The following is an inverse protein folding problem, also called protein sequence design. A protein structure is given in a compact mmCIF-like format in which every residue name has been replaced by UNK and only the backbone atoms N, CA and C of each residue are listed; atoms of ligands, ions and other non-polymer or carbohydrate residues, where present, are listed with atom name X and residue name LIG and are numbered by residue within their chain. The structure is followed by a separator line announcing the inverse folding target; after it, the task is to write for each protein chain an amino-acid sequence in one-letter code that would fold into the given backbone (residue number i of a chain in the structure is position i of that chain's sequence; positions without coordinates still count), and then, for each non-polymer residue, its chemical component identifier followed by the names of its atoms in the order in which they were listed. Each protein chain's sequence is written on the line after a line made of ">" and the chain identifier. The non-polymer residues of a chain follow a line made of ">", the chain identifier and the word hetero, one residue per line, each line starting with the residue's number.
data_IF_688287249204
#
_entry.id   IF_688287249204
#
_cell.length_a   1.000
_cell.length_b   1.000
_cell.length_c   1.000
_cell.angle_alpha   90.00
_cell.angle_beta   90.00
_cell.angle_gamma   90.00
#
_symmetry.space_group_name_H-M   'P 1'
#
loop_
_entity.id
_entity.type
_entity.pdbx_description
1 polymer ?
#
# COMPACT_ATOMS: atom_id res chain seq x y z
N UNK A 1 28.89 -10.93 47.14
CA UNK A 1 28.61 -11.81 46.09
C UNK A 1 27.03 -11.52 45.27
N UNK A 2 28.15 -11.03 44.11
CA UNK A 2 27.09 -10.08 43.03
C UNK A 2 26.52 -11.38 42.12
N UNK A 3 25.27 -11.61 42.02
CA UNK A 3 24.45 -12.06 41.38
C UNK A 3 24.49 -11.28 39.82
N UNK A 4 25.02 -11.98 38.73
CA UNK A 4 24.81 -11.16 37.46
C UNK A 4 23.67 -12.24 36.64
N UNK A 5 22.68 -11.19 36.16
CA UNK A 5 21.55 -11.54 35.37
C UNK A 5 22.24 -12.21 33.97
N UNK A 6 21.15 -13.23 33.86
CA UNK A 6 21.67 -14.31 32.93
C UNK A 6 20.63 -14.06 31.15
N UNK A 7 22.01 -13.27 30.82
CA UNK A 7 20.96 -12.69 29.35
C UNK A 7 20.53 -14.37 28.91
N UNK A 8 19.08 -14.48 28.37
CA UNK A 8 18.62 -15.73 27.73
C UNK A 8 18.52 -14.97 26.46
N UNK A 9 19.39 -15.13 25.26
CA UNK A 9 19.51 -14.85 24.26
C UNK A 9 18.71 -16.09 23.66
N UNK A 10 17.04 -15.53 23.35
CA UNK A 10 16.19 -16.62 22.67
C UNK A 10 16.72 -16.52 20.88
N UNK A 11 18.01 -17.92 20.50
CA UNK A 11 17.70 -18.53 19.18
C UNK A 11 16.73 -18.92 18.55
N UNK A 12 16.14 -18.04 17.81
CA UNK A 12 14.85 -18.97 16.87
C UNK A 12 15.83 -19.91 15.80
N UNK A 13 16.11 -20.99 16.21
CA UNK A 13 16.84 -22.11 15.07
C UNK A 13 15.23 -22.82 14.25
N UNK A 14 15.26 -22.04 12.69
CA UNK A 14 14.65 -22.28 11.86
C UNK A 14 15.12 -23.85 11.28
N UNK A 15 14.32 -24.35 12.22
CA UNK A 15 13.78 -25.92 11.96
C UNK A 15 13.27 -26.28 10.29
N UNK A 16 13.74 -26.56 9.33
CA UNK A 16 13.00 -26.60 8.37
C UNK A 16 12.66 -27.87 8.51
N UNK A 17 11.02 -27.83 8.99
CA UNK A 17 9.92 -29.16 8.52
C UNK A 17 9.48 -29.66 7.66
N UNK A 18 9.75 -30.50 6.78
CA UNK A 18 9.52 -31.56 5.64
C UNK A 18 8.05 -31.93 5.98
N UNK A 19 6.97 -30.90 6.01
CA UNK A 19 5.64 -31.03 5.38
C UNK A 19 5.24 -29.62 5.09
N UNK A 20 4.97 -29.03 4.58
CA UNK A 20 4.59 -27.70 3.89
C UNK A 20 3.36 -26.85 4.46
N UNK A 21 3.31 -26.77 5.71
CA UNK A 21 2.37 -25.68 6.33
C UNK A 21 3.66 -24.09 6.38
N UNK A 22 3.49 -23.00 5.60
CA UNK A 22 3.37 -22.01 5.76
C UNK A 22 3.10 -21.00 7.10
N UNK A 23 4.07 -20.81 7.81
CA UNK A 23 3.81 -20.55 9.18
C UNK A 23 3.47 -19.04 9.00
N UNK A 24 2.10 -17.89 9.86
CA UNK A 24 2.28 -16.69 9.63
C UNK A 24 2.81 -16.41 10.90
N UNK A 25 3.81 -15.17 10.96
CA UNK A 25 4.55 -14.53 11.58
C UNK A 25 4.52 -13.13 11.49
N UNK A 26 5.12 -11.92 12.87
CA UNK A 26 5.11 -10.85 12.66
C UNK A 26 6.56 -10.51 13.07
N UNK A 27 7.01 -9.71 12.27
CA UNK A 27 8.92 -9.23 12.33
C UNK A 27 8.67 -7.63 12.40
N UNK A 28 9.97 -7.57 13.00
CA UNK A 28 10.38 -6.36 13.77
C UNK A 28 11.27 -5.77 12.86
N UNK A 29 11.22 -4.64 12.41
CA UNK A 29 12.50 -3.97 11.67
C UNK A 29 12.59 -2.69 12.56
N UNK A 30 14.52 -2.35 13.22
CA UNK A 30 14.30 -1.73 14.01
C UNK A 30 15.66 -0.96 14.08
N UNK A 31 15.76 0.22 14.40
CA UNK A 31 17.03 1.11 13.58
C UNK A 31 16.48 2.73 14.80
N UNK A 32 17.13 2.51 16.15
CA UNK A 32 16.79 2.98 17.22
C UNK A 32 15.47 3.54 17.17
N UNK A 33 14.89 4.23 17.64
CA UNK A 33 14.20 4.68 17.93
C UNK A 33 12.79 4.84 16.83
N UNK A 34 13.14 4.08 15.36
CA UNK A 34 12.45 3.68 14.28
C UNK A 34 12.13 2.34 14.15
N UNK A 35 10.71 2.33 14.26
CA UNK A 35 10.70 0.88 14.03
C UNK A 35 9.52 0.72 12.90
N UNK A 36 9.32 -0.54 12.31
CA UNK A 36 8.60 -1.15 11.64
C UNK A 36 8.18 -2.38 11.49
N UNK A 37 6.90 -2.71 12.33
CA UNK A 37 6.12 -4.34 12.25
C UNK A 37 5.96 -4.33 11.08
N UNK A 38 5.78 -5.65 10.38
CA UNK A 38 5.61 -6.57 8.98
C UNK A 38 4.97 -8.05 9.24
N UNK A 39 3.92 -8.72 8.89
CA UNK A 39 3.71 -9.57 8.67
C UNK A 39 3.76 -10.54 7.76
N UNK A 40 3.98 -11.36 7.52
CA UNK A 40 4.40 -11.99 5.89
C UNK A 40 2.62 -12.90 5.95
N UNK A 41 1.51 -12.59 6.33
CA UNK A 41 0.16 -12.44 5.84
C UNK A 41 0.05 -11.25 5.23
N UNK A 42 -0.13 -11.43 3.95
CA UNK A 42 -0.77 -10.33 2.97
C UNK A 42 0.41 -9.13 2.51
N UNK A 43 1.96 -10.06 2.92
CA UNK A 43 3.00 -8.88 2.84
C UNK A 43 2.86 -7.59 3.68
N UNK A 44 2.29 -7.81 4.79
CA UNK A 44 1.22 -6.35 5.72
C UNK A 44 2.85 -5.37 6.30
N UNK A 45 2.37 -4.44 6.06
CA UNK A 45 3.04 -3.29 6.95
C UNK A 45 2.14 -3.01 8.54
N UNK A 46 2.27 -4.00 9.63
CA UNK A 46 1.35 -3.36 10.79
C UNK A 46 1.53 -2.63 11.64
N UNK A 47 2.85 -1.79 11.35
CA UNK A 47 3.00 -0.72 12.38
C UNK A 47 4.29 -0.14 12.23
N UNK A 48 4.21 1.34 12.25
CA UNK A 48 5.33 1.90 11.55
C UNK A 48 5.38 3.51 12.83
N UNK A 49 6.45 2.72 14.14
CA UNK A 49 6.59 3.39 15.36
C UNK A 49 7.92 4.89 14.67
N UNK A 50 7.39 6.44 14.98
CA UNK A 50 8.34 7.12 15.24
C UNK A 50 8.86 8.35 16.14
N UNK A 51 9.25 9.01 16.48
CA UNK A 51 8.66 9.86 16.95
C UNK A 51 8.50 11.23 16.77
N UNK A 52 7.77 12.00 16.99
CA UNK A 52 7.00 13.56 17.13
C UNK A 52 8.26 14.60 17.27
N UNK A 53 7.69 16.22 17.19
CA UNK A 53 8.50 17.30 16.87
C UNK A 53 8.92 17.21 18.57
N UNK A 54 8.53 16.43 19.78
CA UNK A 54 8.86 16.39 21.47
C UNK A 54 9.62 15.34 21.71
N UNK A 55 9.42 14.27 20.72
CA UNK A 55 10.53 13.08 21.06
C UNK A 55 9.34 11.81 21.56
N UNK A 56 7.58 12.26 21.15
CA UNK A 56 6.93 11.39 21.82
C UNK A 56 6.47 10.44 20.72
N UNK A 57 7.29 9.21 20.82
CA UNK A 57 6.87 7.60 20.11
C UNK A 57 5.28 7.12 19.77
N UNK A 58 5.14 7.49 18.41
CA UNK A 58 3.78 6.96 18.21
C UNK A 58 3.47 5.98 16.93
N UNK A 59 2.81 5.17 16.82
CA UNK A 59 2.45 4.47 15.68
C UNK A 59 1.94 5.07 15.07
N UNK A 60 1.56 5.27 13.75
CA UNK A 60 1.67 6.21 12.89
C UNK A 60 0.69 5.18 11.50
N UNK A 61 0.15 3.85 11.48
CA UNK A 61 -0.16 3.16 10.89
C UNK A 61 -1.76 2.58 11.08
N UNK A 62 -2.78 3.27 10.85
CA UNK A 62 -3.70 2.15 10.77
C UNK A 62 -3.57 0.74 11.08
N UNK A 63 -4.12 -0.49 11.77
CA UNK A 63 -4.00 -1.65 11.56
C UNK A 63 -5.02 -2.70 12.80
N UNK A 64 -4.60 -3.56 13.20
CA UNK A 64 -5.52 -4.37 13.93
C UNK A 64 -4.31 -4.98 14.70
N UNK A 65 -4.73 -5.41 16.38
CA UNK A 65 -3.81 -6.15 17.49
C UNK A 65 -3.52 -7.91 16.83
N UNK A 66 -4.35 -8.42 16.31
CA UNK A 66 -4.11 -9.90 16.12
C UNK A 66 -3.93 -10.35 14.68
N UNK A 67 -3.07 -11.20 13.70
CA UNK A 67 -3.16 -11.99 12.64
C UNK A 67 -4.66 -11.83 12.22
N UNK A 68 -5.55 -12.46 13.09
CA UNK A 68 -7.13 -12.99 12.81
C UNK A 68 -7.87 -11.30 12.75
N UNK A 69 -7.20 -10.62 12.58
CA UNK A 69 -8.12 -9.29 12.75
C UNK A 69 -7.75 -8.87 10.78
N UNK A 70 -6.35 -9.32 10.53
CA UNK A 70 -5.86 -9.24 9.04
C UNK A 70 -6.49 -9.88 8.00
N UNK A 71 -6.68 -11.09 9.12
CA UNK A 71 -7.60 -12.30 7.92
C UNK A 71 -8.89 -12.16 7.85
N UNK A 72 -9.65 -11.19 8.63
CA UNK A 72 -10.80 -11.20 8.35
C UNK A 72 -11.24 -9.83 8.08
N UNK A 73 -10.08 -8.77 7.91
CA UNK A 73 -10.55 -7.46 8.18
C UNK A 73 -11.09 -6.93 6.46
N UNK A 74 -11.86 -6.48 6.40
CA UNK A 74 -12.10 -5.51 4.49
C UNK A 74 -11.45 -4.45 4.49
N UNK A 75 -10.44 -3.94 5.02
CA UNK A 75 -10.35 -2.41 5.25
C UNK A 75 -8.71 -2.74 4.10
N UNK A 76 -7.90 -3.98 4.41
CA UNK A 76 -6.70 -3.45 3.53
C UNK A 76 -5.04 -3.13 4.31
N UNK A 77 -5.47 -3.35 5.37
CA UNK A 77 -4.52 -1.74 6.41
C UNK A 77 -3.10 -2.62 5.75
N UNK A 78 -2.49 -1.74 6.07
CA UNK A 78 -1.04 -2.18 5.33
C UNK A 78 -0.57 -2.92 4.53
N UNK A 79 -1.58 -4.20 3.94
CA UNK A 79 -1.70 -4.71 3.09
C UNK A 79 -0.65 -4.51 1.26
N UNK A 80 0.01 -5.07 1.34
CA UNK A 80 0.68 -5.53 -0.71
C UNK A 80 -0.64 -5.88 -1.27
N UNK A 81 -1.48 -5.19 -2.25
CA UNK A 81 -2.55 -5.55 -3.35
C UNK A 81 -2.15 -5.87 -4.10
N UNK A 82 -2.75 -6.67 -5.09
CA UNK A 82 -2.13 -7.80 -6.36
C UNK A 82 -2.98 -8.80 -6.44
N UNK A 83 -2.74 -9.63 -7.40
CA UNK A 83 -1.88 -9.08 -8.94
C UNK A 83 -1.83 -8.16 -9.23
N UNK A 84 -3.17 -7.55 -9.43
CA UNK A 84 -3.24 -6.03 -9.87
C UNK A 84 -3.99 -5.29 -8.82
N UNK A 85 -3.73 -4.08 -8.70
CA UNK A 85 -4.32 -2.99 -7.71
C UNK A 85 -5.02 -2.42 -8.34
N UNK A 86 -5.58 -1.72 -7.14
CA UNK A 86 -7.26 -1.06 -7.53
C UNK A 86 -8.29 -1.93 -8.65
N UNK A 87 -9.14 -1.41 -9.34
CA UNK A 87 -9.49 -2.33 -10.24
C UNK A 87 -9.59 -2.11 -11.42
N UNK A 88 -10.48 -3.30 -12.27
CA UNK A 88 -10.72 -3.76 -13.02
C UNK A 88 -12.18 -3.96 -13.37
N UNK A 89 -12.37 -2.88 -14.84
CA UNK A 89 -13.72 -3.07 -14.89
C UNK A 89 -14.60 -4.33 -15.64
N UNK A 90 -15.96 -4.81 -15.23
CA UNK A 90 -16.39 -5.83 -15.24
C UNK A 90 -15.68 -7.47 -15.24
N UNK A 91 -14.79 -7.26 -14.21
CA UNK A 91 -13.86 -8.39 -14.07
C UNK A 91 -13.42 -9.20 -15.25
N UNK A 92 -13.02 -8.20 -16.14
CA UNK A 92 -12.81 -9.06 -17.51
C UNK A 92 -11.68 -7.91 -17.70
N UNK A 93 -10.55 -8.29 -18.99
CA UNK A 93 -10.04 -7.99 -20.01
C UNK A 93 -9.68 -8.43 -21.15
N UNK A 94 -9.09 -7.97 -22.02
CA UNK A 94 -8.37 -8.89 -23.04
C UNK A 94 -7.24 -8.75 -23.39
N UNK A 95 -6.37 -10.17 -23.60
CA UNK A 95 -4.96 -10.13 -23.12
C UNK A 95 -4.35 -11.21 -24.66
N UNK A 96 -3.49 -10.71 -25.55
CA UNK A 96 -3.67 -10.84 -27.11
C UNK A 96 -4.32 -12.20 -28.28
N UNK A 97 -5.52 -11.31 -27.55
CA UNK A 97 -6.64 -11.81 -28.43
C UNK A 97 -7.49 -12.81 -27.55
N UNK A 98 -7.12 -12.94 -26.75
CA UNK A 98 -7.79 -13.90 -25.51
C UNK A 98 -8.40 -13.37 -24.15
N UNK A 99 -9.60 -13.31 -24.28
CA UNK A 99 -10.77 -12.48 -22.92
C UNK A 99 -10.39 -13.58 -21.80
N UNK A 100 -10.12 -13.02 -20.67
CA UNK A 100 -9.86 -13.32 -19.12
C UNK A 100 -10.85 -12.83 -18.00
N UNK A 101 -11.61 -13.69 -17.16
CA UNK A 101 -12.59 -13.65 -16.54
C UNK A 101 -11.83 -13.92 -15.41
N UNK A 102 -12.03 -12.61 -13.93
CA UNK A 102 -11.71 -12.41 -13.27
C UNK A 102 -12.39 -12.55 -11.89
N UNK A 103 -12.45 -12.69 -10.60
CA UNK A 103 -13.05 -13.03 -9.55
C UNK A 103 -13.70 -11.41 -9.52
N UNK A 104 -14.93 -11.54 -9.28
CA UNK A 104 -15.88 -9.93 -9.00
C UNK A 104 -15.84 -10.48 -7.65
N UNK A 105 -15.56 -8.85 -6.60
CA UNK A 105 -15.83 -8.62 -5.20
C UNK A 105 -15.90 -7.36 -4.84
N UNK A 106 -16.05 -6.29 -5.94
CA UNK A 106 -16.71 -4.96 -5.28
C UNK A 106 -17.34 -5.09 -6.98
N UNK A 107 -18.78 -5.12 -6.50
CA UNK A 107 -20.07 -5.49 -7.21
C UNK A 107 -19.92 -6.26 -9.23
N UNK A 108 -19.67 -5.30 -10.16
CA UNK A 108 -19.48 -6.45 -11.26
C UNK A 108 -17.72 -6.14 -11.39
N UNK A 109 -17.19 -5.48 -10.49
CA UNK A 109 -15.90 -5.83 -10.75
C UNK A 109 -14.64 -6.21 -10.13
N UNK A 110 -13.77 -6.33 -10.13
CA UNK A 110 -12.44 -6.80 -9.43
C UNK A 110 -11.91 -6.13 -9.18
N UNK A 111 -11.76 -5.89 -7.22
CA UNK A 111 -10.67 -5.24 -6.96
C UNK A 111 -9.43 -5.59 -6.20
N UNK A 112 -8.15 -5.17 -6.50
CA UNK A 112 -7.07 -5.47 -5.78
C UNK A 112 -6.65 -7.34 -5.46
N UNK A 113 -6.64 -7.61 -7.16
CA UNK A 113 -6.43 -8.93 -7.47
C UNK A 113 -7.54 -10.33 -6.78
N UNK A 114 -8.73 -9.17 -6.58
CA UNK A 114 -9.69 -10.71 -6.77
C UNK A 114 -10.14 -10.47 -5.33
N UNK A 115 -10.71 -12.18 -4.56
CA UNK A 115 -10.87 -12.35 -3.31
C UNK A 115 -10.40 -12.64 -2.64
N UNK A 116 -9.35 -13.49 -2.98
CA UNK A 116 -8.12 -14.49 -2.67
C UNK A 116 -6.35 -13.27 -2.85
N UNK A 117 -6.49 -12.01 -3.24
CA UNK A 117 -5.38 -11.24 -3.93
C UNK A 117 -4.19 -11.39 -2.91
N UNK A 118 -3.58 -10.75 -3.43
CA UNK A 118 -1.82 -11.23 -2.37
C UNK A 118 -1.92 -10.35 -1.29
N UNK A 119 -2.90 -9.49 -0.71
CA UNK A 119 -2.92 -9.63 0.67
C UNK A 119 -3.90 -10.35 1.73
N UNK A 120 -4.11 -11.16 0.95
CA UNK A 120 -5.14 -12.60 1.68
C UNK A 120 -4.23 -13.86 1.65
N UNK A 121 -3.07 -13.76 0.90
CA UNK A 121 -2.19 -15.06 1.21
C UNK A 121 -1.36 -15.36 2.56
N UNK A 122 -0.55 -16.32 2.53
CA UNK A 122 0.65 -16.32 3.22
C UNK A 122 2.31 -15.99 2.06
N UNK A 123 2.94 -14.78 2.63
CA UNK A 123 4.14 -15.28 1.84
C UNK A 123 4.98 -16.03 2.57
N UNK A 124 6.40 -16.58 1.66
CA UNK A 124 7.37 -17.22 2.42
C UNK A 124 8.79 -15.93 2.68
N UNK A 125 8.94 -16.01 4.05
CA UNK A 125 10.07 -14.66 4.36
C UNK A 125 11.25 -15.69 3.37
N UNK A 126 12.07 -14.94 2.95
CA UNK A 126 13.22 -15.07 2.17
C UNK A 126 14.31 -14.43 3.02
N UNK A 127 14.37 -13.53 3.76
CA UNK A 127 15.56 -13.02 3.99
C UNK A 127 15.03 -12.36 5.50
N UNK A 128 15.40 -11.95 6.36
CA UNK A 128 14.94 -11.05 7.96
C UNK A 128 16.47 -10.75 8.70
N UNK A 129 16.47 -9.27 8.88
CA UNK A 129 17.62 -9.16 9.59
C UNK A 129 16.40 -7.56 10.30
N UNK A 130 16.65 -7.98 11.63
CA UNK A 130 15.33 -7.41 12.54
C UNK A 130 16.28 -6.14 12.64
N UNK A 131 17.50 -6.09 13.01
CA UNK A 131 18.12 -4.58 13.89
C UNK A 131 19.40 -4.53 13.03
N UNK A 132 20.55 -3.91 13.49
CA UNK A 132 21.59 -3.19 12.98
C UNK A 132 21.08 -1.91 12.44
N UNK A 133 22.36 -0.93 11.24
CA UNK A 133 22.15 -0.27 10.47
C UNK A 133 21.36 -0.16 9.74
N UNK A 134 20.72 -1.36 8.77
CA UNK A 134 19.90 -1.26 7.48
C UNK A 134 19.04 -2.39 7.83
N UNK A 135 17.65 -2.63 8.78
CA UNK A 135 17.28 -3.88 8.87
C UNK A 135 16.37 -3.90 7.82
N UNK A 136 16.32 -4.85 7.33
CA UNK A 136 15.05 -5.53 6.21
C UNK A 136 14.67 -6.78 6.60
N UNK A 137 13.29 -7.19 5.55
CA UNK A 137 12.78 -8.51 5.67
C UNK A 137 12.49 -8.55 3.80
N UNK A 138 12.63 -9.85 3.03
CA UNK A 138 11.84 -9.59 2.17
C UNK A 138 11.81 -11.07 1.95
N UNK A 139 10.19 -10.64 1.06
CA UNK A 139 9.06 -11.60 1.13
C UNK A 139 8.88 -11.71 -0.45
N UNK A 140 8.28 -13.55 -0.33
CA UNK A 140 8.28 -14.29 -1.48
C UNK A 140 6.96 -14.44 -1.92
N UNK A 141 6.31 -14.50 -3.02
CA UNK A 141 4.64 -15.09 -3.32
C UNK A 141 5.06 -15.61 -4.79
N UNK A 142 4.77 -16.94 -4.87
CA UNK A 142 4.28 -17.44 -6.17
C UNK A 142 2.85 -17.36 -6.54
N UNK A 143 2.72 -16.82 -7.69
CA UNK A 143 1.02 -16.71 -7.76
C UNK A 143 1.26 -17.81 -9.42
N UNK A 144 0.30 -18.75 -8.97
CA UNK A 144 0.29 -19.56 -10.35
C UNK A 144 -1.04 -19.63 -11.20
N UNK A 145 -0.71 -19.59 -12.43
CA UNK A 145 -1.52 -19.36 -13.52
C UNK A 145 -3.14 -19.83 -13.29
N UNK A 146 -3.81 -18.62 -13.79
CA UNK A 146 -5.27 -18.93 -13.23
C UNK A 146 -5.61 -18.71 -11.78
N UNK A 147 -4.36 -18.12 -11.07
CA UNK A 147 -5.06 -17.09 -9.63
C UNK A 147 -6.03 -16.51 -9.62
N UNK A 148 -6.85 -16.60 -9.10
CA UNK A 148 -8.15 -15.77 -9.27
C UNK A 148 -8.58 -14.78 -10.54
N UNK A 149 -8.69 -15.95 -11.76
CA UNK A 149 -8.64 -15.84 -13.11
C UNK A 149 -7.69 -14.94 -13.97
N UNK A 150 -5.60 -14.57 -13.40
CA UNK A 150 -5.12 -14.10 -14.15
C UNK A 150 -4.15 -14.76 -14.51
N UNK A 151 -4.12 -14.52 -16.01
CA UNK A 151 -2.97 -15.53 -16.61
C UNK A 151 -1.72 -15.36 -16.71
N UNK A 152 -1.33 -16.90 -16.65
CA UNK A 152 0.30 -16.96 -16.29
C UNK A 152 1.03 -16.90 -14.69
N UNK A 153 2.09 -17.99 -14.51
CA UNK A 153 2.89 -17.88 -13.34
C UNK A 153 3.57 -16.58 -13.18
N UNK A 154 3.60 -16.15 -12.03
CA UNK A 154 4.34 -15.00 -11.77
C UNK A 154 5.05 -15.08 -10.31
N UNK A 155 6.30 -14.73 -10.20
CA UNK A 155 7.00 -14.98 -9.17
C UNK A 155 7.20 -13.29 -8.62
N UNK A 156 7.13 -13.22 -7.69
CA UNK A 156 6.81 -12.10 -6.88
C UNK A 156 7.23 -11.70 -5.26
N UNK A 157 8.18 -10.95 -5.55
CA UNK A 157 8.83 -10.02 -4.59
C UNK A 157 8.75 -8.97 -3.63
N UNK A 158 8.84 -8.50 -2.69
CA UNK A 158 8.64 -7.44 -1.69
C UNK A 158 9.91 -7.77 -0.70
N UNK A 159 10.46 -6.27 -0.46
CA UNK A 159 11.47 -6.11 0.16
C UNK A 159 11.09 -4.62 1.40
N UNK A 160 11.26 -4.80 2.37
CA UNK A 160 10.97 -3.35 2.94
C UNK A 160 12.32 -3.33 4.08
N UNK A 161 12.87 -2.15 4.03
CA UNK A 161 14.24 -1.94 4.20
C UNK A 161 13.69 -0.35 5.20
N UNK A 162 14.57 -0.48 6.24
CA UNK A 162 14.83 0.98 7.19
C UNK A 162 16.39 1.57 6.66
N UNK A 163 16.37 2.24 6.82
CA UNK A 163 17.68 3.02 6.60
C UNK A 163 17.79 4.95 7.29
N UNK A 164 18.98 5.13 7.89
CA UNK A 164 18.89 6.30 8.65
C UNK A 164 18.84 7.46 7.80
N UNK A 165 18.22 8.43 8.24
CA UNK A 165 17.70 8.59 9.49
C UNK A 165 16.07 8.80 8.96
N UNK A 166 15.28 7.97 9.71
CA UNK A 166 13.68 7.63 9.56
C UNK A 166 13.36 7.38 8.16
N UNK A 167 13.95 6.66 7.13
CA UNK A 167 13.50 6.17 6.07
C UNK A 167 13.09 5.09 5.70
N UNK A 168 12.10 4.37 5.53
CA UNK A 168 11.47 3.33 5.03
C UNK A 168 11.46 3.13 3.41
N UNK A 169 12.21 2.16 2.96
CA UNK A 169 11.96 1.29 1.38
C UNK A 169 11.52 0.38 1.73
N UNK A 170 10.40 0.31 0.20
CA UNK A 170 9.81 -0.77 -0.37
C UNK A 170 9.97 -0.88 -1.19
N UNK A 171 10.83 -1.66 -1.92
CA UNK A 171 11.26 -2.61 -3.36
C UNK A 171 10.45 -3.79 -3.79
N UNK A 172 9.47 -3.89 -4.71
CA UNK A 172 8.58 -4.81 -5.35
C UNK A 172 9.28 -5.21 -6.71
N UNK A 173 9.57 -6.28 -7.07
CA UNK A 173 9.26 -6.84 -8.41
C UNK A 173 8.25 -7.71 -8.82
N UNK A 174 8.21 -8.22 -9.87
CA UNK A 174 7.46 -9.44 -10.03
C UNK A 174 7.85 -9.72 -11.38
N UNK A 175 8.21 -11.42 -12.05
CA UNK A 175 8.15 -11.67 -12.97
C UNK A 175 7.33 -12.83 -13.73
N UNK A 176 7.38 -12.87 -14.44
CA UNK A 176 6.53 -13.83 -15.16
C UNK A 176 7.21 -14.63 -15.98
N UNK A 177 6.26 -16.07 -15.52
CA UNK A 177 7.05 -17.31 -15.64
C UNK A 177 7.11 -17.96 -17.24
N UNK A 178 5.46 -18.00 -17.59
CA UNK A 178 5.97 -18.54 -18.72
C UNK A 178 4.51 -17.85 -19.66
N UNK A 179 3.99 -16.87 -19.36
CA UNK A 179 2.71 -16.25 -20.29
C UNK A 179 3.29 -14.51 -20.08
N UNK A 180 2.43 -14.06 -20.67
CA UNK A 180 2.38 -12.73 -20.74
C UNK A 180 1.02 -12.26 -19.19
N UNK A 181 1.22 -11.38 -18.77
CA UNK A 181 0.38 -11.42 -17.56
C UNK A 181 -0.24 -9.83 -16.98
N UNK A 182 -1.06 -9.14 -16.74
CA UNK A 182 -1.03 -8.19 -15.85
C UNK A 182 -0.16 -7.85 -14.58
N UNK A 183 0.61 -6.78 -13.92
CA UNK A 183 0.98 -6.79 -12.76
C UNK A 183 0.89 -5.58 -12.37
N UNK A 184 0.53 -5.08 -11.75
CA UNK A 184 0.17 -3.41 -10.62
C UNK A 184 0.24 -3.97 -9.30
N UNK A 185 0.86 -3.63 -8.22
CA UNK A 185 1.10 -3.90 -6.97
C UNK A 185 1.12 -2.12 -6.34
N UNK A 186 0.48 -2.44 -5.38
CA UNK A 186 0.27 -1.30 -3.85
C UNK A 186 0.46 -1.89 -3.03
N UNK A 187 1.33 -0.77 -1.91
CA UNK A 187 1.12 -0.56 -0.73
C UNK A 187 0.10 0.01 0.07
N UNK A 188 -0.69 -0.84 0.81
CA UNK A 188 -1.95 -0.08 0.89
C UNK A 188 -1.89 0.25 2.31
N UNK A 189 -0.62 1.12 3.04
CA UNK A 189 -1.01 1.85 4.45
C UNK A 189 -1.98 2.94 4.44
N UNK A 190 -2.57 3.05 5.61
CA UNK A 190 -3.21 3.82 6.14
C UNK A 190 -2.60 4.57 6.99
N UNK A 191 -2.64 6.16 6.71
CA UNK A 191 -1.40 6.98 7.44
C UNK A 191 -2.41 7.59 8.15
N UNK A 192 -1.77 8.02 9.53
CA UNK A 192 -2.13 8.84 10.22
C UNK A 192 -0.89 9.51 11.25
N UNK A 193 -0.37 10.96 10.62
CA UNK A 193 1.22 11.51 11.49
C UNK A 193 0.47 12.11 12.60
N UNK A 194 -0.48 11.87 13.36
CA UNK A 194 -0.58 12.34 14.68
C UNK A 194 -0.61 10.88 15.84
N UNK A 195 -0.55 10.00 15.12
CA UNK A 195 -1.06 8.71 15.49
C UNK A 195 -1.78 7.90 15.20
N UNK A 196 -2.23 6.53 15.12
CA UNK A 196 -2.87 5.54 15.22
C UNK A 196 -3.86 6.12 16.47
N UNK A 197 -5.11 6.00 16.01
CA UNK A 197 -6.52 6.56 16.97
C UNK A 197 -6.39 8.10 17.37
N UNK A 198 -5.93 8.45 16.59
CA UNK A 198 -5.52 10.14 17.34
C UNK A 198 -6.93 11.18 16.66
N UNK A 199 -7.93 10.37 15.87
CA UNK A 199 -8.81 11.43 15.38
C UNK A 199 -8.86 11.43 13.48
N UNK A 200 -9.39 12.41 13.16
CA UNK A 200 -9.55 12.08 11.65
C UNK A 200 -8.19 13.18 11.29
N UNK A 201 -7.58 12.55 9.81
CA UNK A 201 -6.47 13.76 9.28
C UNK A 201 -7.25 14.55 8.09
N UNK A 202 -8.42 15.26 8.45
CA UNK A 202 -8.65 16.50 7.60
C UNK A 202 -7.47 17.80 7.88
N UNK A 203 -6.89 17.73 8.75
CA UNK A 203 -6.46 18.74 9.20
C UNK A 203 -5.01 18.96 8.46
N UNK A 204 -4.43 17.53 8.55
CA UNK A 204 -3.37 17.48 7.79
C UNK A 204 -3.35 18.16 6.22
N UNK A 205 -2.17 18.20 5.83
CA UNK A 205 -1.71 19.41 4.94
C UNK A 205 -1.10 18.45 3.40
N UNK A 206 -1.63 18.45 2.32
CA UNK A 206 -1.05 17.38 1.37
C UNK A 206 -0.77 17.92 0.04
N UNK A 207 0.74 17.71 -0.21
CA UNK A 207 0.67 18.32 -1.65
C UNK A 207 0.90 17.04 -2.60
N UNK A 208 0.46 17.42 -3.37
CA UNK A 208 1.10 16.24 -4.52
C UNK A 208 1.33 16.69 -6.01
N UNK A 209 2.67 15.92 -6.16
CA UNK A 209 3.78 16.14 -7.86
C UNK A 209 2.45 15.50 -8.84
N UNK A 210 1.45 15.99 -8.99
CA UNK A 210 0.44 15.55 -10.39
C UNK A 210 -0.24 16.52 -10.67
N UNK A 211 0.33 16.61 -11.68
CA UNK A 211 -0.62 18.13 -12.42
C UNK A 211 -1.79 17.49 -13.42
N UNK A 212 -2.31 16.38 -13.26
CA UNK A 212 -3.29 15.31 -13.94
C UNK A 212 -4.06 13.78 -13.02
N UNK A 213 -5.14 14.13 -12.90
CA UNK A 213 -5.86 12.34 -12.78
C UNK A 213 -6.88 11.67 -13.77
N UNK A 214 -6.90 10.77 -13.26
CA UNK A 214 -7.99 9.94 -13.98
C UNK A 214 -9.05 10.18 -13.40
N UNK A 215 -10.22 10.79 -13.59
CA UNK A 215 -11.57 10.78 -13.38
C UNK A 215 -12.36 9.55 -13.84
N UNK A 216 -13.12 9.44 -13.08
CA UNK A 216 -14.17 8.19 -12.61
C UNK A 216 -15.35 8.44 -13.06
N UNK A 217 -16.18 7.13 -13.67
CA UNK A 217 -17.53 7.04 -13.69
C UNK A 217 -18.10 6.47 -12.27
N UNK A 218 -19.81 5.65 -12.67
CA UNK A 218 -20.24 5.00 -11.66
C UNK A 218 -19.00 3.54 -11.64
N UNK A 219 -18.94 3.01 -10.16
CA UNK A 219 -17.83 2.13 -9.53
C UNK A 219 -16.92 2.95 -9.23
N UNK A 220 -16.48 4.11 -9.13
CA UNK A 220 -15.04 4.13 -9.30
C UNK A 220 -14.58 3.69 -10.32
N UNK A 221 -14.86 3.34 -11.26
CA UNK A 221 -14.02 2.50 -12.67
C UNK A 221 -13.13 3.98 -13.44
N UNK A 222 -12.09 4.11 -14.00
CA UNK A 222 -11.64 5.21 -15.13
C UNK A 222 -12.49 5.65 -16.08
N UNK A 223 -12.82 6.58 -16.49
CA UNK A 223 -13.22 7.03 -17.76
C UNK A 223 -12.31 6.85 -19.30
N UNK A 224 -10.64 6.41 -18.68
CA UNK A 224 -10.18 6.28 -19.88
C UNK A 224 -9.26 8.14 -20.08
N UNK A 225 -9.92 9.11 -19.29
CA UNK A 225 -9.63 10.29 -19.98
C UNK A 225 -8.10 10.53 -18.39
N UNK A 226 -7.65 11.34 -19.05
CA UNK A 226 -6.45 12.01 -17.97
C UNK A 226 -6.86 13.51 -17.85
N UNK A 227 -7.20 13.85 -16.74
CA UNK A 227 -7.62 15.48 -16.97
C UNK A 227 -6.92 15.69 -16.34
N UNK A 228 -6.70 17.67 -16.38
CA UNK A 228 -5.99 18.95 -15.67
C UNK A 228 -6.73 18.64 -13.90
N UNK A 229 -5.96 18.60 -12.80
CA UNK A 229 -6.01 19.09 -11.44
C UNK A 229 -5.89 20.45 -10.94
N UNK A 230 -5.95 21.51 -12.33
CA UNK A 230 -5.83 23.03 -11.75
C UNK A 230 -7.57 23.71 -12.01
N UNK A 231 -7.77 24.26 -10.95
CA UNK A 231 -9.17 24.96 -11.32
C UNK A 231 -10.37 23.84 -9.98
N UNK A 232 -10.39 22.36 -10.45
CA UNK A 232 -10.94 21.27 -9.89
C UNK A 232 -10.56 21.09 -7.87
N UNK A 233 -11.63 20.28 -7.22
CA UNK A 233 -10.77 19.93 -5.91
C UNK A 233 -10.30 19.05 -5.59
N UNK A 234 -9.69 18.32 -6.77
CA UNK A 234 -8.64 17.16 -6.85
C UNK A 234 -6.98 18.45 -6.53
N UNK A 235 -7.05 19.65 -6.89
CA UNK A 235 -5.79 20.35 -6.95
C UNK A 235 -4.86 19.84 -5.97
N UNK A 236 -4.03 19.54 -5.64
CA UNK A 236 -3.17 19.81 -4.65
C UNK A 236 -1.77 19.94 -5.09
N UNK A 237 -2.07 20.69 -5.88
CA UNK A 237 -0.19 21.12 -6.45
C UNK A 237 0.39 22.07 -5.73
N UNK A 238 -0.12 23.03 -4.80
CA UNK A 238 0.41 23.40 -3.36
C UNK A 238 -0.19 22.70 -2.36
N UNK A 239 -0.03 22.78 -1.36
CA UNK A 239 -0.09 22.22 0.15
C UNK A 239 -1.05 22.90 0.61
N UNK A 240 -2.52 21.76 0.78
CA UNK A 240 -3.54 22.23 1.11
C UNK A 240 -4.04 21.10 2.07
N UNK A 241 -4.82 21.55 2.78
CA UNK A 241 -5.67 20.51 4.17
C UNK A 241 -6.52 19.96 3.54
N UNK A 242 -6.59 18.72 3.92
CA UNK A 242 -7.60 17.22 3.10
C UNK A 242 -8.81 17.95 3.38
N UNK A 243 -9.07 18.33 4.69
CA UNK A 243 -10.69 18.73 4.45
C UNK A 243 -11.29 19.76 3.65
N UNK A 244 -10.35 20.71 3.25
CA UNK A 244 -10.79 21.87 2.48
C UNK A 244 -11.63 21.98 1.52
N UNK A 245 -11.50 20.67 0.82
CA UNK A 245 -12.44 20.72 -0.40
C UNK A 245 -13.26 19.30 -0.49
N UNK A 246 -12.89 17.98 0.67
CA UNK A 246 -13.11 16.92 0.81
C UNK A 246 -14.56 16.89 0.53
N UNK A 247 -15.49 17.57 0.73
CA UNK A 247 -17.26 17.47 0.45
C UNK A 247 -17.77 17.88 -0.71
N UNK A 248 -16.51 18.34 -1.68
CA UNK A 248 -16.79 18.64 -3.16
C UNK A 248 -16.35 17.46 -4.16
N UNK A 249 -15.84 16.41 -3.24
CA UNK A 249 -15.46 14.89 -4.11
C UNK A 249 -16.03 13.89 -3.50
N UNK A 250 -17.08 13.25 -4.80
CA UNK A 250 -17.45 11.92 -4.51
C UNK A 250 -16.72 10.84 -4.33
N UNK A 251 -17.46 10.32 -2.85
CA UNK A 251 -16.53 9.09 -2.20
C UNK A 251 -17.12 7.60 -2.95
N UNK A 252 -17.83 7.79 -4.37
CA UNK A 252 -18.08 6.69 -4.81
C UNK A 252 -19.65 5.98 -4.86
N UNK A 253 -20.20 6.49 -3.54
CA UNK A 253 -21.41 5.87 -2.99
C UNK A 253 -21.83 7.20 -2.55
N UNK A 254 -23.54 7.06 -2.84
CA UNK A 254 -24.00 8.69 -2.46
C UNK A 254 -24.00 8.96 -0.93
N UNK A 255 -23.97 9.81 -0.55
CA UNK A 255 -23.82 10.33 0.43
C UNK A 255 -22.44 10.28 1.09
N UNK A 256 -21.54 9.70 0.29
CA UNK A 256 -20.19 9.74 0.81
C UNK A 256 -19.55 10.26 0.01
N UNK A 257 -18.43 11.05 0.55
CA UNK A 257 -17.24 12.52 0.41
C UNK A 257 -15.73 11.94 0.45
N UNK A 258 -15.20 12.44 0.02
CA UNK A 258 -13.42 12.04 0.18
C UNK A 258 -13.15 11.34 -1.14
N UNK A 259 -11.63 11.76 -1.15
CA UNK A 259 -10.54 11.49 -2.28
C UNK A 259 -10.73 9.53 -2.41
N UNK A 260 -11.21 9.21 -3.41
CA UNK A 260 -10.66 7.93 -4.02
C UNK A 260 -10.19 8.12 -5.40
N UNK A 261 -9.14 8.46 -5.69
CA UNK A 261 -8.44 9.29 -6.62
C UNK A 261 -7.18 8.84 -7.20
N UNK A 262 -7.05 8.21 -8.32
CA UNK A 262 -5.61 7.89 -9.24
C UNK A 262 -5.30 9.08 -9.54
N UNK A 263 -4.01 10.03 -8.72
CA UNK A 263 -3.30 10.89 -9.99
C UNK A 263 -2.03 10.33 -10.88
N UNK A 264 -2.15 10.91 -12.21
CA UNK A 264 -0.80 10.67 -12.68
C UNK A 264 0.15 11.57 -12.68
N UNK A 265 1.39 11.05 -11.66
CA UNK A 265 2.82 11.65 -11.53
C UNK A 265 3.38 12.00 -12.34
N UNK A 266 3.68 13.78 -12.02
CA UNK A 266 4.65 14.16 -13.04
C UNK A 266 6.09 13.78 -12.88
N UNK A 267 7.00 14.13 -14.16
CA UNK A 267 8.11 13.51 -14.24
C UNK A 267 8.30 12.15 -15.38
N UNK A 268 9.50 11.73 -14.97
CA UNK A 268 9.68 10.86 -16.17
C UNK A 268 9.29 9.37 -16.17
N UNK A 269 9.13 8.38 -16.74
CA UNK A 269 8.24 7.31 -16.05
C UNK A 269 9.31 6.60 -15.54
N UNK A 270 9.50 5.58 -14.95
CA UNK A 270 10.06 4.54 -14.10
C UNK A 270 11.44 5.29 -13.95
N UNK A 271 11.53 6.22 -13.29
CA UNK A 271 12.48 7.61 -12.59
C UNK A 271 11.56 7.24 -11.07
N UNK A 272 12.66 7.57 -10.26
CA UNK A 272 12.31 7.92 -9.12
C UNK A 272 11.87 9.14 -8.82
N UNK A 273 11.01 9.74 -8.35
CA UNK A 273 10.33 10.72 -8.29
C UNK A 273 9.33 11.19 -7.42
N UNK A 274 9.50 12.56 -6.56
CA UNK A 274 8.51 12.99 -5.19
C UNK A 274 7.09 12.80 -6.01
N UNK A 275 6.66 12.09 -5.00
CA UNK A 275 4.64 12.01 -5.22
C UNK A 275 4.16 12.53 -4.67
N UNK A 276 4.63 12.74 -3.62
CA UNK A 276 3.68 13.30 -2.65
C UNK A 276 4.43 13.99 -0.98
N UNK A 277 3.92 14.98 -0.78
CA UNK A 277 4.37 15.38 0.76
C UNK A 277 2.93 15.67 1.70
N UNK A 278 3.17 14.80 2.68
CA UNK A 278 1.85 15.10 3.60
C UNK A 278 2.70 15.59 5.29
N UNK A 279 2.20 16.77 5.81
CA UNK A 279 2.22 17.03 7.28
C UNK A 279 0.84 17.47 8.05
N UNK A 280 1.41 16.78 9.51
CA UNK A 280 0.47 16.81 10.67
C UNK A 280 0.88 18.03 11.74
N UNK A 281 0.35 19.02 11.56
CA UNK A 281 0.85 20.53 12.03
C UNK A 281 1.04 20.30 13.92
N UNK A 282 0.09 18.89 14.36
CA UNK A 282 -0.11 18.78 15.50
C UNK A 282 1.29 18.34 16.88
N UNK A 283 1.41 16.92 15.64
CA UNK A 283 2.68 16.17 16.01
C UNK A 283 3.84 16.71 15.34
N UNK A 284 3.75 17.77 14.18
CA UNK A 284 5.09 18.35 13.64
C UNK A 284 5.64 16.85 12.21
N UNK A 285 5.03 15.81 12.67
CA UNK A 285 5.55 15.08 11.90
C UNK A 285 5.18 15.07 10.13
N UNK A 286 5.77 14.47 9.22
CA UNK A 286 5.99 14.60 7.90
C UNK A 286 6.24 14.09 7.67
N UNK A 287 5.69 13.37 6.12
CA UNK A 287 5.97 12.13 5.42
C UNK A 287 6.21 12.67 3.84
N UNK A 288 7.86 12.29 3.53
CA UNK A 288 7.75 12.11 1.80
C UNK A 288 7.56 11.31 1.21
N UNK A 289 6.98 11.50 0.31
CA UNK A 289 6.95 9.78 -1.11
C UNK A 289 7.47 10.22 -1.81
N UNK A 290 8.60 8.91 -1.75
CA UNK A 290 9.70 9.01 -3.99
C UNK A 290 9.12 7.89 -4.39
N UNK A 291 8.44 7.63 -5.52
CA UNK A 291 8.19 6.15 -6.14
C UNK A 291 8.65 6.61 -7.81
N UNK A 292 8.32 5.29 -8.52
CA UNK A 292 8.73 5.39 -9.74
C UNK A 292 7.65 4.92 -10.46
N UNK A 293 6.41 4.66 -10.25
CA UNK A 293 4.84 4.69 -10.82
C UNK A 293 4.59 5.42 -11.00
N UNK A 294 3.32 5.14 -13.03
CA UNK A 294 3.24 6.61 -13.17
C UNK A 294 1.80 7.31 -12.46
N UNK A 295 1.49 6.72 -11.81
CA UNK A 295 -0.15 7.22 -10.74
C UNK A 295 0.37 7.19 -9.03
N UNK A 296 -0.42 7.47 -8.21
CA UNK A 296 -1.23 7.68 -6.80
C UNK A 296 -2.68 7.35 -6.87
N UNK A 297 -2.78 6.54 -5.95
CA UNK A 297 -4.12 6.49 -5.47
C UNK A 297 -4.16 7.56 -3.96
N UNK A 298 -4.89 8.51 -4.05
CA UNK A 298 -5.06 9.30 -2.55
C UNK A 298 -6.36 8.87 -2.77
N UNK A 299 -6.23 8.04 -1.05
CA UNK A 299 -7.74 7.62 -0.78
C UNK A 299 -7.70 8.11 0.97
N UNK A 300 -8.86 8.34 1.54
CA UNK A 300 -8.78 9.88 2.56
C UNK A 300 -10.06 8.62 3.75
N UNK A 301 -9.81 7.32 3.64
CA UNK A 301 -10.58 6.68 4.54
C UNK A 301 -12.11 6.37 4.73
N UNK A 302 -12.54 6.86 3.27
CA UNK A 302 -14.04 7.31 3.09
C UNK A 302 -15.34 6.37 3.82
N UNK A 303 -14.77 4.85 3.54
CA UNK A 303 -15.88 3.76 4.42
C UNK A 303 -15.10 3.10 5.22
N UNK A 304 -14.32 3.74 6.47
CA UNK A 304 -13.93 3.60 7.55
C UNK A 304 -15.23 3.78 8.39
N UNK A 305 -15.86 3.04 9.18
CA UNK A 305 -16.77 3.16 10.55
C UNK A 305 -16.33 2.09 10.97
N UNK A 306 -16.33 2.58 12.30
CA UNK A 306 -16.56 1.92 13.38
C UNK A 306 -15.52 0.62 13.55
N UNK A 307 -14.50 0.63 12.92
CA UNK A 307 -13.59 -0.15 12.85
C UNK A 307 -12.45 -0.25 14.01
N UNK A 308 -12.89 -1.74 14.78
CA UNK A 308 -12.01 -2.04 15.83
C UNK A 308 -10.80 -2.22 14.90
N UNK A 309 -9.81 -1.09 16.02
CA UNK A 309 -8.29 -1.16 15.59
C UNK A 309 -7.36 -1.89 16.77
N UNK A 310 -6.15 -1.18 16.60
CA UNK A 310 -5.03 -1.54 17.57
C UNK A 310 -5.19 -0.78 18.98
N UNK A 311 -5.48 -1.54 19.85
CA UNK A 311 -5.00 -0.60 21.65
C UNK A 311 -6.47 -0.26 21.80
N UNK A 312 -7.16 -1.05 21.50
CA UNK A 312 -9.02 -0.67 22.15
C UNK A 312 -9.53 0.83 20.92
N UNK A 313 -8.31 1.02 19.94
CA UNK A 313 -9.03 2.00 19.48
C UNK A 313 -10.14 1.59 18.18
N UNK A 314 -10.85 2.93 18.21
CA UNK A 314 -11.79 2.32 17.40
C UNK A 314 -11.98 3.86 15.90
N UNK A 315 -11.89 3.47 14.52
CA UNK A 315 -11.40 4.08 13.60
C UNK A 315 -12.53 4.12 12.85
N UNK A 316 -12.86 5.55 12.37
CA UNK A 316 -13.87 6.68 11.59
C UNK A 316 -13.66 6.75 10.44
N UNK A 317 -14.28 7.69 9.78
CA UNK A 317 -14.50 7.61 8.46
C UNK A 317 -12.99 8.79 8.26
N UNK A 318 -12.13 9.11 7.61
CA UNK A 318 -11.42 10.22 7.30
C UNK A 318 -9.94 9.97 8.78
N UNK A 319 -10.28 8.73 9.42
CA UNK A 319 -9.34 8.25 10.18
C UNK A 319 -7.67 7.98 10.01
N UNK A 320 -7.62 8.07 8.41
CA UNK A 320 -5.92 8.16 8.00
C UNK A 320 -5.89 8.55 6.38
N UNK A 321 -5.36 8.86 5.74
CA UNK A 321 -5.10 8.46 4.47
C UNK A 321 -4.27 7.40 3.79
N UNK A 322 -4.35 6.83 2.50
CA UNK A 322 -3.28 6.30 1.86
C UNK A 322 -2.95 6.95 0.74
N UNK A 323 -1.57 6.72 0.06
CA UNK A 323 -0.69 7.02 -1.14
C UNK A 323 -0.39 5.68 -1.83
N UNK A 324 -1.10 5.19 -2.54
CA UNK A 324 -0.93 3.99 -3.43
C UNK A 324 -0.11 3.99 -4.33
N UNK A 325 1.05 4.18 -4.45
CA UNK A 325 1.43 4.62 -5.66
C UNK A 325 1.67 3.54 -6.67
N UNK A 326 1.23 3.43 -8.13
CA UNK A 326 0.41 2.10 -8.99
C UNK A 326 0.68 2.55 -10.42
N UNK A 327 0.07 1.45 -11.14
CA UNK A 327 -0.37 1.48 -12.83
C UNK A 327 -1.31 2.06 -12.74
N UNK A 328 -2.11 2.90 -13.46
CA UNK A 328 -2.92 3.67 -13.66
C UNK A 328 -4.80 2.85 -13.88
N UNK A 329 -5.17 2.86 -12.56
CA UNK A 329 -6.40 1.47 -12.46
C UNK A 329 -6.94 1.20 -14.01
N UNK A 330 -7.55 0.37 -13.99
CA UNK A 330 -8.10 -0.14 -15.09
C UNK A 330 -7.13 -0.27 -16.85
N UNK A 331 -5.60 0.15 -16.23
CA UNK A 331 -5.15 -0.06 -17.37
C UNK A 331 -5.61 -0.86 -18.68
N UNK A 332 -5.59 -2.10 -18.20
CA UNK A 332 -5.98 -3.62 -19.13
C UNK A 332 -6.88 -3.39 -20.08
N UNK A 333 -7.76 -2.51 -19.66
CA UNK A 333 -8.99 -1.42 -20.61
C UNK A 333 -8.82 -0.56 -21.20
N UNK A 334 -7.60 0.13 -21.27
CA UNK A 334 -7.60 1.34 -21.72
C UNK A 334 -6.01 1.74 -22.21
N UNK A 335 -6.61 1.33 -23.55
CA UNK A 335 -4.52 0.96 -24.49
C UNK A 335 -3.82 2.48 -24.07
N UNK A 336 -4.63 4.07 -24.15
CA UNK A 336 -4.21 5.13 -23.75
C UNK A 336 -3.58 5.34 -22.40
N UNK A 337 -3.81 4.75 -21.49
CA UNK A 337 -2.97 3.75 -20.30
C UNK A 337 -1.32 3.41 -20.31
N UNK A 338 -0.86 3.82 -19.63
CA UNK A 338 0.82 2.62 -19.15
C UNK A 338 0.54 1.62 -19.06
N UNK A 339 1.09 0.91 -20.07
CA UNK A 339 0.94 -0.93 -20.18
C UNK A 339 1.39 -1.39 -18.51
N UNK A 340 0.68 -2.27 -18.16
CA UNK A 340 0.75 -2.85 -16.59
C UNK A 340 0.97 -4.87 -17.24
N UNK A 341 1.17 -4.70 -18.62
CA UNK A 341 1.36 -6.24 -19.36
C UNK A 341 3.12 -6.61 -19.06
N UNK A 342 3.55 -7.86 -17.88
CA UNK A 342 4.32 -8.31 -17.97
C UNK A 342 4.27 -9.37 -19.07
N UNK A 343 5.69 -9.43 -19.85
CA UNK A 343 5.95 -10.76 -20.69
C UNK A 343 7.41 -11.44 -20.44
N UNK A 344 7.00 -12.69 -20.35
CA UNK A 344 8.18 -13.66 -19.90
C UNK A 344 9.82 -13.06 -20.07
N UNK A 345 10.79 -13.43 -19.35
CA UNK A 345 11.93 -12.19 -19.49
C UNK A 345 11.65 -10.60 -19.18
N UNK A 346 11.06 -10.26 -18.91
CA UNK A 346 10.43 -9.03 -18.71
C UNK A 346 10.38 -8.54 -17.00
N UNK A 347 10.49 -7.93 -16.12
CA UNK A 347 10.78 -7.55 -14.45
C UNK A 347 9.94 -6.54 -14.39
N UNK A 348 8.95 -6.54 -13.75
CA UNK A 348 8.19 -5.10 -13.53
C UNK A 348 8.77 -5.15 -12.07
N UNK A 349 9.10 -3.60 -11.67
CA UNK A 349 9.59 -3.23 -10.68
C UNK A 349 9.12 -1.82 -10.20
N UNK A 350 8.96 -1.92 -8.72
CA UNK A 350 8.11 -0.79 -8.41
C UNK A 350 8.63 -0.11 -6.78
N UNK A 351 9.23 0.78 -6.72
CA UNK A 351 10.46 1.14 -5.76
C UNK A 351 9.31 2.42 -4.99
N UNK A 352 9.48 2.53 -3.79
CA UNK A 352 9.05 3.19 -2.87
C UNK A 352 9.81 3.74 -1.73
N UNK A 353 10.10 5.15 -1.61
CA UNK A 353 10.40 5.61 -0.18
C UNK A 353 10.03 6.93 0.04
N UNK A 354 9.78 6.28 1.85
CA UNK A 354 8.95 7.04 2.60
C UNK A 354 10.25 7.62 3.52
N UNK A 355 10.27 9.26 3.56
CA UNK A 355 11.13 10.07 4.15
C UNK A 355 10.28 10.42 5.77
N UNK A 356 10.36 10.40 6.79
CA UNK A 356 9.86 11.18 8.03
C UNK A 356 10.51 11.78 8.38
N UNK A 357 10.60 12.92 8.60
CA UNK A 357 10.73 14.35 9.88
C UNK A 357 9.65 14.61 10.51
N UNK A 358 10.38 15.74 11.92
CA UNK A 358 9.61 15.97 12.66
C UNK A 358 9.80 17.58 12.93
#
# INVERSE_FOLDING_TARGET
>A
MARAPLLLALLCACAANAAGRKMVGVYELKAGDFSVGVTNWGATITSVVLPDSKGDLADVVLGYDTIGGYVSGKSYFGALVGRVANRIANARFVLDGKAYHLFKNDGNNTLHGGHRGFSQVVWTVKEFVGGGDSPYITLYYHSFDGEQGFPGDLDVYVTYQLAAPYVLRVHMNATAVNKATPVNLAQHTYWNLGGQGSGDVLRNTVQLFASRYTPVGGGLIPTGAVAPVAGTPYDFLAPAAVGSRIRQVSGGKAGVYGYDTNYAVDGEPGALRKVAVVRDGASGRALELWANQPGVQFYTGNFLQDVKGKGGKVYQQYGALCLETQGFPDAVNHPNFPSQIVRPGQVYKHDMVFKFSF
#
